data_IF_924591547773
#
_entry.id   IF_924591547773
#
_cell.length_a   1.000
_cell.length_b   1.000
_cell.length_c   1.000
_cell.angle_alpha   90.00
_cell.angle_beta   90.00
_cell.angle_gamma   90.00
#
_symmetry.space_group_name_H-M   'P 1'
#
loop_
_entity.id
_entity.type
_entity.pdbx_description
1 polymer ?
#
# COMPACT_ATOMS: atom_id res chain seq x y z
N UNK A 1 -1.54 13.31 -3.78
CA UNK A 1 -0.76 14.45 -4.67
C UNK A 1 1.39 14.39 -4.59
N UNK A 2 1.92 15.12 -4.84
CA UNK A 2 3.16 14.68 -4.41
C UNK A 2 3.92 15.38 -3.04
N UNK A 3 4.86 14.30 -2.32
CA UNK A 3 5.60 15.30 -1.23
C UNK A 3 6.50 16.27 -1.57
N UNK A 4 6.78 16.18 -2.40
CA UNK A 4 7.91 17.57 -3.17
C UNK A 4 8.99 16.84 -3.22
N UNK A 5 10.45 17.85 -3.84
CA UNK A 5 11.74 17.69 -3.90
C UNK A 5 12.38 16.56 -2.86
N UNK A 6 13.25 16.36 -2.83
CA UNK A 6 14.68 15.64 -1.83
C UNK A 6 14.97 17.33 -1.43
N UNK A 7 15.35 17.15 -0.28
CA UNK A 7 16.02 18.47 0.02
C UNK A 7 17.42 18.38 0.37
N UNK A 8 18.22 19.61 0.08
CA UNK A 8 19.71 19.68 -1.07
C UNK A 8 20.59 18.63 0.54
N UNK A 9 21.45 18.33 -0.22
CA UNK A 9 22.51 16.89 -0.09
C UNK A 9 21.73 15.58 0.52
N UNK A 10 20.49 15.16 0.01
CA UNK A 10 19.36 14.32 0.58
C UNK A 10 19.64 13.71 -0.93
N UNK A 11 19.72 12.22 -1.43
CA UNK A 11 19.16 11.44 -1.99
C UNK A 11 18.04 10.65 -1.81
N UNK A 12 17.27 10.64 -2.80
CA UNK A 12 15.95 9.38 -2.78
C UNK A 12 15.98 9.32 -3.58
N UNK A 13 15.64 7.69 -3.78
CA UNK A 13 15.15 6.32 -4.89
C UNK A 13 14.57 5.70 -4.39
N UNK A 14 14.44 4.86 -5.46
CA UNK A 14 13.29 3.57 -5.46
C UNK A 14 14.22 2.23 -5.59
N UNK A 15 14.09 1.12 -4.16
CA UNK A 15 14.65 0.06 -4.54
C UNK A 15 13.45 -1.12 -5.08
N UNK A 16 13.93 -2.30 -5.58
CA UNK A 16 13.13 -3.28 -5.34
C UNK A 16 13.25 -3.95 -3.78
N UNK A 17 11.77 -3.70 -3.21
CA UNK A 17 11.32 -4.04 -1.85
C UNK A 17 12.45 -5.64 -1.55
N UNK A 18 12.49 -4.81 -0.20
CA UNK A 18 13.82 -6.37 0.52
C UNK A 18 14.85 -6.60 -0.11
N UNK A 19 15.72 -5.72 -1.19
CA UNK A 19 16.74 -5.99 -1.93
C UNK A 19 17.49 -4.23 -1.83
N UNK A 20 18.64 -4.73 -2.69
CA UNK A 20 19.67 -3.38 -2.77
C UNK A 20 19.48 -2.75 -4.04
N UNK A 21 18.35 -3.57 -5.15
CA UNK A 21 18.41 -3.11 -6.50
C UNK A 21 17.73 -1.36 -7.12
N UNK A 22 18.50 -1.10 -6.97
CA UNK A 22 17.96 0.03 -7.15
C UNK A 22 17.00 0.08 -9.29
N UNK A 23 15.60 0.75 -8.99
CA UNK A 23 14.86 0.85 -9.80
C UNK A 23 14.89 2.28 -10.75
N UNK A 24 14.56 2.07 -12.03
CA UNK A 24 14.28 3.13 -13.09
C UNK A 24 13.61 3.92 -12.23
N UNK A 25 13.85 5.15 -12.62
CA UNK A 25 12.62 6.72 -12.51
C UNK A 25 11.46 6.46 -12.82
N UNK A 26 10.44 6.23 -12.39
CA UNK A 26 9.33 6.42 -12.60
C UNK A 26 8.30 4.83 -12.15
N UNK A 27 9.25 3.43 -11.67
CA UNK A 27 8.84 2.63 -10.93
C UNK A 27 8.80 2.32 -9.77
N UNK A 28 7.83 1.86 -9.09
CA UNK A 28 7.47 1.72 -8.15
C UNK A 28 8.31 0.86 -7.10
N UNK A 29 8.47 1.68 -6.02
CA UNK A 29 9.93 0.64 -5.49
C UNK A 29 9.83 1.03 -3.90
N UNK A 30 10.70 0.64 -3.38
CA UNK A 30 11.29 1.24 -2.09
C UNK A 30 11.52 2.49 -1.85
N UNK A 31 11.02 3.54 -1.00
CA UNK A 31 11.51 4.78 -0.96
C UNK A 31 13.04 4.84 -0.06
N UNK A 32 14.15 5.06 -0.41
CA UNK A 32 15.29 4.81 0.43
C UNK A 32 15.56 6.23 0.73
N UNK A 33 16.36 6.99 1.34
CA UNK A 33 17.55 8.19 1.67
C UNK A 33 18.29 7.97 1.83
N UNK A 34 19.38 8.84 1.41
CA UNK A 34 20.73 8.96 2.11
C UNK A 34 20.74 10.28 2.15
N UNK A 35 21.59 10.72 2.97
CA UNK A 35 22.60 11.79 3.39
C UNK A 35 22.67 12.18 4.92
N UNK A 36 23.20 13.47 4.90
CA UNK A 36 23.69 13.88 6.25
C UNK A 36 22.51 13.79 7.17
N UNK A 37 21.29 13.66 7.21
CA UNK A 37 19.70 13.98 7.62
C UNK A 37 19.88 12.35 8.25
N UNK A 38 20.65 11.48 7.71
CA UNK A 38 20.11 9.85 8.04
C UNK A 38 20.66 9.40 9.70
N UNK A 39 19.87 9.46 10.17
CA UNK A 39 20.14 8.87 11.64
C UNK A 39 21.42 7.78 11.64
N UNK A 40 22.09 7.92 12.90
CA UNK A 40 23.11 6.88 13.09
C UNK A 40 22.34 5.77 13.71
N UNK A 41 21.52 5.94 14.68
CA UNK A 41 21.01 4.59 14.39
C UNK A 41 20.02 4.22 15.46
N UNK A 42 19.01 3.06 15.70
CA UNK A 42 18.06 3.63 17.11
C UNK A 42 18.79 3.20 17.89
N UNK A 43 18.77 3.61 19.51
CA UNK A 43 19.23 3.49 20.95
C UNK A 43 19.42 2.59 21.42
N UNK A 44 20.35 1.47 21.62
CA UNK A 44 20.98 -0.02 21.97
C UNK A 44 19.50 -0.65 21.16
N UNK A 45 19.76 -0.66 20.12
CA UNK A 45 18.79 -2.02 18.84
C UNK A 45 19.77 -1.78 17.74
N UNK A 46 20.75 -2.68 18.11
CA UNK A 46 21.41 -2.15 16.70
C UNK A 46 21.26 -3.51 15.12
N UNK A 47 20.19 -4.93 15.96
CA UNK A 47 19.18 -5.28 14.73
C UNK A 47 18.46 -4.81 14.10
N UNK A 48 17.21 -3.91 14.94
CA UNK A 48 16.70 -3.49 14.05
C UNK A 48 17.05 -1.87 13.32
N UNK A 49 18.22 -1.72 13.83
CA UNK A 49 19.31 -0.15 12.78
C UNK A 49 19.20 -1.09 11.78
N UNK A 50 19.74 -2.47 11.95
CA UNK A 50 20.61 -3.05 10.94
C UNK A 50 19.57 -3.51 9.61
N UNK A 51 18.44 -3.58 10.42
CA UNK A 51 17.44 -4.08 9.51
C UNK A 51 16.78 -2.84 8.50
N UNK A 52 17.18 -1.64 8.38
CA UNK A 52 16.85 -0.30 8.03
C UNK A 52 17.80 0.32 7.37
N UNK A 53 18.99 0.36 8.20
CA UNK A 53 20.09 1.26 7.67
C UNK A 53 20.96 0.43 6.88
N UNK A 54 21.66 0.56 5.16
CA UNK A 54 22.16 -0.75 4.48
C UNK A 54 23.07 0.47 4.26
N UNK A 55 24.22 -0.42 3.93
CA UNK A 55 25.05 0.46 3.02
C UNK A 55 25.41 -0.21 1.61
N UNK A 56 24.52 0.05 0.58
CA UNK A 56 25.01 -0.35 -0.48
C UNK A 56 26.32 -0.62 -1.71
N UNK A 57 25.85 -0.86 -2.97
CA UNK A 57 27.09 -0.75 -3.93
C UNK A 57 28.02 0.52 -3.62
N UNK A 58 26.93 1.04 -3.88
CA UNK A 58 27.87 3.10 -3.93
C UNK A 58 28.34 3.40 -3.11
N UNK A 59 28.70 2.89 -1.76
CA UNK A 59 29.11 2.95 -0.45
C UNK A 59 28.71 4.06 0.38
N UNK A 60 27.35 4.61 0.41
CA UNK A 60 26.33 5.20 1.17
C UNK A 60 25.46 4.46 1.53
N UNK A 61 25.55 4.39 2.89
CA UNK A 61 24.49 4.51 3.84
C UNK A 61 23.31 4.97 3.36
N UNK A 62 22.01 3.69 3.00
CA UNK A 62 20.46 4.02 2.74
C UNK A 62 19.86 3.49 3.90
N UNK A 63 18.56 5.15 4.17
CA UNK A 63 17.54 4.46 4.99
C UNK A 63 16.92 3.48 4.19
N UNK A 64 16.43 1.99 4.53
CA UNK A 64 15.08 1.38 4.30
C UNK A 64 13.79 2.06 5.09
N UNK A 65 13.05 3.02 3.95
CA UNK A 65 11.92 3.57 5.25
C UNK A 65 10.81 2.56 4.96
N UNK A 66 10.71 1.02 4.25
CA UNK A 66 9.19 0.68 3.76
C UNK A 66 7.93 1.35 3.35
N UNK A 67 8.31 2.20 2.94
CA UNK A 67 7.21 3.33 2.07
C UNK A 67 7.55 2.59 0.86
N UNK A 68 6.50 2.81 0.19
CA UNK A 68 6.34 2.39 -1.62
C UNK A 68 6.07 3.05 -2.09
N UNK A 69 6.57 3.88 -3.31
CA UNK A 69 6.24 5.51 -3.66
C UNK A 69 7.30 5.21 -5.11
N UNK A 70 7.31 6.30 -5.54
CA UNK A 70 8.41 6.33 -7.30
C UNK A 70 9.05 7.82 -6.96
N UNK A 71 9.49 7.86 -7.99
CA UNK A 71 10.18 9.51 -8.39
C UNK A 71 9.59 9.74 -10.12
N UNK A 72 8.67 10.95 -9.57
CA UNK A 72 8.77 11.55 -11.29
C UNK A 72 9.67 11.93 -11.87
N UNK A 73 9.89 12.15 -13.54
CA UNK A 73 11.07 12.73 -14.54
C UNK A 73 11.73 14.45 -13.74
N UNK A 74 11.15 14.60 -13.20
CA UNK A 74 11.55 16.11 -12.50
C UNK A 74 11.79 15.73 -10.97
N UNK A 75 11.68 14.66 -10.55
CA UNK A 75 12.47 14.25 -9.40
C UNK A 75 11.53 13.87 -7.99
N UNK A 76 10.01 14.36 -8.12
CA UNK A 76 8.98 15.17 -7.29
C UNK A 76 9.00 13.44 -6.53
N UNK A 77 8.99 13.05 -5.61
CA UNK A 77 8.42 11.91 -4.79
C UNK A 77 7.34 11.72 -4.69
N UNK A 78 6.61 10.63 -4.77
CA UNK A 78 4.97 10.16 -4.41
C UNK A 78 5.29 9.03 -3.69
N UNK A 79 4.31 8.79 -2.53
CA UNK A 79 4.18 8.32 -1.78
C UNK A 79 2.94 7.32 -1.96
N UNK A 80 2.95 5.90 -1.92
CA UNK A 80 1.66 5.18 -2.52
C UNK A 80 1.14 4.27 -1.20
N UNK A 81 2.34 3.53 -0.38
CA UNK A 81 2.07 2.74 1.10
C UNK A 81 2.77 2.41 1.56
N UNK A 82 2.81 1.17 2.43
CA UNK A 82 3.40 0.94 2.84
C UNK A 82 4.14 -0.42 2.60
N UNK A 83 5.59 -0.75 2.82
CA UNK A 83 5.65 -2.80 2.52
C UNK A 83 5.00 -3.52 2.84
N UNK A 84 4.87 -3.50 4.33
CA UNK A 84 3.93 -3.95 4.87
C UNK A 84 2.38 -4.45 4.89
N UNK A 85 1.99 -3.49 3.45
CA UNK A 85 0.73 -3.66 2.94
C UNK A 85 0.46 -3.89 1.73
N UNK A 86 1.71 -4.33 1.29
CA UNK A 86 1.63 -5.25 -0.20
C UNK A 86 1.48 -6.18 -0.06
N UNK A 87 0.44 -6.77 -1.04
CA UNK A 87 -0.28 -7.94 -0.97
C UNK A 87 0.68 -8.68 -2.19
N UNK A 88 1.12 -9.69 -1.91
CA UNK A 88 1.83 -10.54 -2.77
C UNK A 88 0.94 -11.87 -3.27
N UNK A 89 1.10 -12.32 -4.68
CA UNK A 89 -0.06 -13.19 -5.03
C UNK A 89 0.73 -14.49 -5.14
N UNK A 90 0.11 -15.34 -5.39
CA UNK A 90 0.72 -16.82 -5.74
C UNK A 90 1.62 -16.83 -6.86
N UNK A 91 1.68 -15.88 -7.89
CA UNK A 91 2.35 -15.84 -9.58
C UNK A 91 3.74 -14.69 -9.04
N UNK A 92 3.77 -14.36 -7.98
CA UNK A 92 4.48 -13.05 -7.51
C UNK A 92 4.13 -12.11 -7.69
N UNK A 93 3.02 -11.51 -8.47
CA UNK A 93 2.62 -10.51 -8.57
C UNK A 93 2.47 -9.53 -7.03
N UNK A 94 3.19 -8.39 -7.78
CA UNK A 94 2.73 -7.23 -5.99
C UNK A 94 1.58 -6.22 -6.35
N UNK A 95 0.75 -6.29 -6.01
CA UNK A 95 -0.22 -5.28 -5.58
C UNK A 95 -0.53 -4.63 -5.02
N UNK A 96 -0.72 -3.24 -5.09
CA UNK A 96 -0.14 -1.92 -4.12
C UNK A 96 -1.71 -1.86 -3.90
N UNK A 97 -2.31 -1.49 -2.36
CA UNK A 97 -3.26 -1.23 -1.94
C UNK A 97 -4.23 -0.06 -2.45
N UNK A 98 -3.00 1.07 -2.78
CA UNK A 98 -3.16 2.22 -3.24
C UNK A 98 -3.81 2.20 -4.06
N UNK A 99 -3.55 1.76 -5.09
CA UNK A 99 -4.15 1.70 -6.61
C UNK A 99 -5.76 1.32 -6.95
N UNK A 100 -6.17 0.56 -5.82
CA UNK A 100 -7.26 0.20 -5.91
C UNK A 100 -8.12 0.90 -4.92
N UNK A 101 -7.52 1.16 -3.65
CA UNK A 101 -8.44 2.57 -2.70
C UNK A 101 -8.30 4.06 -3.85
N UNK A 102 -7.62 4.17 -4.60
CA UNK A 102 -7.83 5.34 -5.14
C UNK A 102 -8.71 5.13 -6.61
N UNK A 103 -9.07 4.06 -6.80
CA UNK A 103 -9.85 4.42 -8.01
C UNK A 103 -11.17 3.96 -7.27
N UNK A 104 -11.22 2.76 -6.31
CA UNK A 104 -12.88 3.13 -5.03
C UNK A 104 -13.30 4.31 -4.85
N UNK A 105 -12.33 5.02 -4.19
CA UNK A 105 -12.58 6.35 -3.28
C UNK A 105 -12.96 7.26 -4.70
N UNK A 106 -13.15 7.40 -5.78
CA UNK A 106 -14.00 7.71 -6.96
C UNK A 106 -15.10 7.79 -6.56
N UNK A 107 -15.44 6.78 -6.11
CA UNK A 107 -17.29 6.92 -6.46
C UNK A 107 -17.82 7.55 -5.12
N UNK A 108 -18.62 7.96 -5.49
CA UNK A 108 -19.21 9.52 -4.83
C UNK A 108 -20.40 9.08 -3.52
N UNK A 109 -20.12 7.34 -2.92
CA UNK A 109 -21.00 6.81 -2.23
C UNK A 109 -20.29 6.40 -0.88
N UNK A 110 -18.54 6.33 -1.44
CA UNK A 110 -17.89 5.67 -0.71
C UNK A 110 -17.25 7.01 0.57
N UNK A 111 -17.42 6.89 1.33
CA UNK A 111 -16.97 7.55 2.50
C UNK A 111 -15.83 7.45 2.66
N UNK A 112 -15.23 5.73 3.15
CA UNK A 112 -13.67 5.82 3.27
C UNK A 112 -13.76 4.47 2.66
N UNK A 113 -12.54 4.12 2.13
CA UNK A 113 -12.34 2.18 1.88
C UNK A 113 -11.09 1.93 2.63
N UNK A 114 -10.45 0.81 2.61
CA UNK A 114 -9.18 0.47 2.74
C UNK A 114 -9.32 -0.82 2.18
N UNK A 115 -7.89 -1.45 1.49
CA UNK A 115 -7.84 -2.52 0.65
C UNK A 115 -6.98 -3.33 2.00
N UNK A 116 -7.06 -4.46 2.09
CA UNK A 116 -5.77 -5.71 2.47
C UNK A 116 -6.40 -7.12 1.97
N UNK A 117 -4.92 -7.64 2.52
CA UNK A 117 -4.58 -9.34 1.63
C UNK A 117 -5.69 -9.98 2.58
N UNK A 118 -6.35 -10.97 1.58
CA UNK A 118 -6.91 -12.00 1.82
C UNK A 118 -6.45 -13.13 1.81
N UNK A 119 -6.42 -14.30 2.18
CA UNK A 119 -6.12 -16.01 1.55
C UNK A 119 -6.71 -16.17 0.13
N UNK A 120 -5.38 -16.62 -0.43
CA UNK A 120 -6.19 -17.12 -2.14
C UNK A 120 -6.91 -18.60 -1.63
N UNK A 121 -7.74 -18.71 -1.94
CA UNK A 121 -8.49 -19.75 -1.91
C UNK A 121 -7.75 -21.52 -2.93
N UNK A 122 -7.37 -20.61 -3.78
CA UNK A 122 -6.99 -22.15 -4.43
C UNK A 122 -5.25 -22.50 -4.55
N UNK A 123 -4.80 -21.53 -4.14
CA UNK A 123 -3.09 -21.12 -3.78
C UNK A 123 -3.05 -20.81 -2.38
N UNK A 124 -2.16 -21.71 -1.83
CA UNK A 124 -1.59 -21.81 0.16
C UNK A 124 -0.62 -20.62 -0.02
N UNK A 125 -0.07 -20.46 -0.79
CA UNK A 125 1.02 -19.30 -0.67
C UNK A 125 0.51 -18.01 -1.29
N UNK A 126 -0.78 -17.66 -1.32
CA UNK A 126 -1.05 -16.13 -2.10
C UNK A 126 -1.83 -15.38 -0.96
N UNK A 127 -2.00 -14.45 -1.35
CA UNK A 127 -3.12 -13.57 -0.96
C UNK A 127 -3.52 -12.87 -2.37
N UNK A 128 -4.67 -12.16 -1.82
CA UNK A 128 -5.52 -11.38 -2.92
C UNK A 128 -6.04 -10.22 -2.27
N UNK A 129 -6.56 -9.14 -3.35
CA UNK A 129 -6.95 -7.83 -2.31
C UNK A 129 -8.60 -7.76 -2.21
N UNK A 130 -8.50 -7.38 -1.15
CA UNK A 130 -9.98 -7.38 -0.71
C UNK A 130 -10.56 -6.22 -0.16
N UNK A 131 -11.29 -5.54 -0.31
CA UNK A 131 -11.98 -3.93 -0.19
C UNK A 131 -13.03 -4.21 0.89
N UNK A 132 -12.62 -3.16 1.67
CA UNK A 132 -13.26 -2.66 3.21
C UNK A 132 -14.05 -1.36 2.84
N UNK A 133 -15.39 -1.30 3.04
CA UNK A 133 -15.99 0.54 2.45
C UNK A 133 -16.87 0.89 3.63
N UNK A 134 -16.39 1.80 3.97
CA UNK A 134 -17.73 2.83 4.90
C UNK A 134 -18.34 3.30 3.49
N UNK A 135 -19.71 3.79 3.36
CA UNK A 135 -20.51 4.27 2.73
C UNK A 135 -20.74 5.17 3.50
N UNK A 136 -21.31 6.51 2.51
CA UNK A 136 -21.81 7.66 2.99
C UNK A 136 -23.13 7.58 4.05
N UNK A 137 -23.36 8.15 5.11
CA UNK A 137 -24.22 7.82 5.67
C UNK A 137 -26.12 7.94 5.10
N UNK A 138 -25.60 9.52 3.95
CA UNK A 138 -27.11 9.35 3.15
C UNK A 138 -27.60 8.49 2.33
N UNK A 139 -26.48 7.44 1.73
CA UNK A 139 -26.49 5.72 1.27
C UNK A 139 -27.55 4.67 1.80
N UNK A 140 -28.97 4.52 1.08
CA UNK A 140 -30.24 3.80 1.40
C UNK A 140 -29.54 2.25 1.53
N UNK A 141 -29.74 1.90 2.81
CA UNK A 141 -29.59 0.46 2.62
C UNK A 141 -29.75 -0.70 1.71
N UNK A 142 -30.64 -0.52 0.57
CA UNK A 142 -31.58 -0.69 -0.46
C UNK A 142 -30.34 -1.11 -1.50
N UNK A 143 -29.66 0.24 -1.74
CA UNK A 143 -28.81 0.55 -2.77
C UNK A 143 -27.27 0.20 -2.70
N UNK A 144 -26.96 -0.62 -1.63
CA UNK A 144 -25.69 -1.33 -0.78
C UNK A 144 -25.23 -2.04 -1.70
N UNK A 145 -26.10 -3.25 -2.79
CA UNK A 145 -25.52 -4.39 -3.37
C UNK A 145 -25.38 -3.60 -5.05
N UNK A 146 -25.93 -2.32 -5.34
CA UNK A 146 -25.62 -1.50 -6.83
C UNK A 146 -24.48 -1.26 -6.51
N UNK A 147 -24.45 -1.06 -5.74
CA UNK A 147 -23.25 0.11 -5.17
C UNK A 147 -21.82 -0.63 -5.43
N UNK A 148 -21.35 -1.67 -4.57
CA UNK A 148 -20.76 -2.88 -5.10
C UNK A 148 -20.68 -3.53 -6.44
N UNK A 149 -21.78 -3.27 -6.91
CA UNK A 149 -21.51 -3.47 -8.42
C UNK A 149 -20.69 -2.52 -9.28
N UNK A 150 -21.19 -1.52 -9.32
CA UNK A 150 -20.58 -0.60 -9.63
C UNK A 150 -19.12 -0.14 -9.49
N UNK A 151 -18.89 -0.29 -8.53
CA UNK A 151 -17.26 -0.62 -8.13
C UNK A 151 -16.92 -1.38 -8.59
N UNK A 152 -17.25 -2.48 -8.78
CA UNK A 152 -16.70 -3.30 -9.35
C UNK A 152 -16.32 -3.28 -10.52
N UNK A 153 -17.39 -3.17 -11.39
CA UNK A 153 -17.21 -2.49 -13.05
C UNK A 153 -16.48 -1.38 -13.00
N UNK A 154 -16.27 -0.61 -12.26
CA UNK A 154 -15.04 0.43 -12.15
C UNK A 154 -13.63 0.21 -11.89
N UNK A 155 -12.99 -0.85 -11.03
CA UNK A 155 -12.25 -1.19 -10.55
C UNK A 155 -11.99 -2.43 -11.92
N UNK A 156 -12.75 -3.25 -12.84
CA UNK A 156 -12.58 -4.04 -14.50
C UNK A 156 -12.16 -3.06 -15.22
N UNK A 157 -12.59 -1.21 -15.36
CA UNK A 157 -12.12 -0.58 -16.22
C UNK A 157 -11.07 -0.07 -16.04
N UNK A 158 -10.51 0.13 -14.88
CA UNK A 158 -9.88 1.28 -14.11
C UNK A 158 -8.28 1.10 -14.01
N UNK A 159 -8.38 -1.07 -13.83
CA UNK A 159 -7.11 -1.45 -12.98
C UNK A 159 -6.75 -2.84 -13.90
N UNK A 160 -5.60 -3.32 -14.08
CA UNK A 160 -5.41 -4.13 -14.56
C UNK A 160 -6.34 -5.36 -13.81
N UNK A 161 -5.99 -6.18 -14.55
CA UNK A 161 -6.79 -8.32 -14.14
C UNK A 161 -5.89 -8.72 -12.71
N UNK A 162 -5.02 -8.27 -12.27
CA UNK A 162 -4.32 -8.75 -11.26
C UNK A 162 -4.13 -8.06 -10.38
N UNK A 163 -4.77 -6.99 -10.51
CA UNK A 163 -4.94 -6.01 -8.95
C UNK A 163 -5.77 -5.97 -8.83
N UNK A 164 -7.45 -6.50 -9.64
CA UNK A 164 -8.75 -6.23 -9.18
C UNK A 164 -9.03 -6.77 -7.91
N UNK A 165 -9.97 -6.47 -6.86
CA UNK A 165 -10.53 -7.20 -6.00
C UNK A 165 -11.41 -8.17 -5.90
N UNK A 166 -10.90 -9.26 -4.93
CA UNK A 166 -11.66 -10.81 -5.38
C UNK A 166 -13.37 -10.23 -4.75
N UNK A 167 -13.39 -9.08 -3.32
CA UNK A 167 -14.40 -9.19 -2.62
C UNK A 167 -14.53 -7.62 -2.29
N UNK A 168 -15.63 -7.46 -1.78
CA UNK A 168 -16.19 -6.36 -1.05
C UNK A 168 -16.98 -6.14 0.16
N UNK A 169 -16.80 -5.86 1.59
CA UNK A 169 -17.38 -5.56 2.41
C UNK A 169 -17.83 -4.62 2.90
N UNK A 170 -19.13 -3.92 3.31
CA UNK A 170 -19.50 -2.58 3.74
C UNK A 170 -19.59 -2.67 5.37
N UNK A 171 -18.28 -1.46 6.37
CA UNK A 171 -18.56 -2.02 7.34
C UNK A 171 -19.34 -0.73 7.94
N UNK A 172 -19.90 -0.29 9.21
CA UNK A 172 -20.37 0.86 9.48
C UNK A 172 -19.19 1.85 9.55
N UNK A 173 -18.17 1.75 10.67
CA UNK A 173 -16.91 2.13 10.41
C UNK A 173 -15.68 1.38 10.64
N UNK A 174 -14.37 1.78 9.86
CA UNK A 174 -13.24 1.13 9.90
C UNK A 174 -12.92 0.92 11.43
N UNK A 175 -11.69 0.22 11.65
CA UNK A 175 -11.59 -0.09 12.78
C UNK A 175 -9.69 0.56 12.96
N UNK A 176 -9.76 1.41 13.83
CA UNK A 176 -8.72 2.25 14.57
C UNK A 176 -7.78 1.79 15.26
N UNK A 177 -6.57 2.04 14.62
CA UNK A 177 -5.06 1.84 16.11
C UNK A 177 -5.25 2.77 17.35
N UNK A 178 -4.77 2.15 18.44
CA UNK A 178 -4.68 3.21 19.44
C UNK A 178 -4.33 4.87 19.22
N UNK A 179 -3.63 4.76 17.73
CA UNK A 179 -2.59 6.10 17.01
C UNK A 179 -3.75 6.86 16.26
N UNK A 180 -4.90 6.32 15.77
CA UNK A 180 -5.82 6.67 15.26
C UNK A 180 -5.63 6.84 13.52
N UNK A 181 -5.08 5.29 13.79
CA UNK A 181 -4.70 5.45 12.17
C UNK A 181 -5.56 3.89 11.69
N UNK A 182 -5.97 3.51 10.85
CA UNK A 182 -6.92 1.99 10.11
C UNK A 182 -6.31 1.25 11.13
N UNK A 183 -6.58 0.37 11.64
CA UNK A 183 -6.16 -1.04 11.99
C UNK A 183 -6.37 -2.49 11.13
N UNK A 184 -5.39 -2.17 10.01
CA UNK A 184 -5.43 -3.02 9.11
C UNK A 184 -5.48 -4.84 9.29
N UNK A 185 -4.78 -4.78 10.35
CA UNK A 185 -4.71 -6.27 11.27
C UNK A 185 -5.43 -6.75 11.34
N UNK A 186 -6.79 -5.99 11.83
CA UNK A 186 -7.90 -6.23 12.29
C UNK A 186 -8.49 -6.80 10.89
N UNK A 187 -8.50 -5.51 10.33
CA UNK A 187 -9.81 -6.18 9.48
C UNK A 187 -8.63 -6.89 8.28
N UNK A 188 -7.78 -7.80 8.29
CA UNK A 188 -7.67 -9.04 7.76
C UNK A 188 -7.83 -10.11 8.72
N UNK A 189 -8.24 -9.77 9.88
CA UNK A 189 -8.55 -11.18 10.94
C UNK A 189 -9.97 -11.22 10.60
N UNK A 190 -10.54 -10.44 10.40
CA UNK A 190 -12.34 -10.49 9.90
C UNK A 190 -12.59 -11.15 8.77
N UNK A 191 -11.48 -11.48 7.54
CA UNK A 191 -11.91 -12.28 6.81
C UNK A 191 -12.37 -13.07 6.73
N UNK A 192 -13.34 -13.80 6.16
CA UNK A 192 -13.69 -15.24 6.29
C UNK A 192 -13.51 -15.62 4.65
N UNK A 193 -13.44 -17.16 4.39
CA UNK A 193 -13.72 -17.42 3.15
C UNK A 193 -14.91 -17.15 2.63
N UNK A 194 -15.96 -16.49 3.16
CA UNK A 194 -17.53 -16.56 2.97
C UNK A 194 -17.58 -15.14 2.36
N UNK A 195 -16.62 -14.68 2.48
CA UNK A 195 -16.65 -12.92 2.18
C UNK A 195 -16.27 -12.61 0.46
N UNK A 196 -15.96 -13.67 0.05
CA UNK A 196 -15.50 -13.71 -1.68
C UNK A 196 -15.31 -14.91 -2.02
#
# INVERSE_FOLDING_TARGET
GSVGLPLVSTLVSTFEPGTDTELPIGQRGELCISGPGVMKGYYNKPAETAAILRTHADGRVWVHTGDIGYLDEDGFVYLDSRIKRLIIRHDGFKVFPSMIENVVSQHPAVHQCSVVGCADKDHVQGRLPFVYLVLDPAVPAAKRKQIIKELRQLCIEELPEYVQPVGYKIIPEMPLTLAAKFDYRKLEEEITPRDY
#
